data_IF_898386594261
#
_entry.id   IF_898386594261
#
_cell.length_a   1.000
_cell.length_b   1.000
_cell.length_c   1.000
_cell.angle_alpha   90.00
_cell.angle_beta   90.00
_cell.angle_gamma   90.00
#
_symmetry.space_group_name_H-M   'P 1'
#
loop_
_entity.id
_entity.type
_entity.pdbx_description
1 polymer ?
#
# COMPACT_ATOMS: atom_id res chain seq x y z
N UNK A 1 4.49 -60.83 5.09
CA UNK A 1 4.50 -60.53 4.32
C UNK A 1 2.85 -59.87 4.63
N UNK A 2 2.64 -58.83 5.64
CA UNK A 2 1.73 -58.19 5.22
C UNK A 2 1.89 -56.72 6.03
N UNK A 3 1.85 -55.47 5.54
CA UNK A 3 2.35 -54.30 5.86
C UNK A 3 0.57 -53.81 5.84
N UNK A 4 0.37 -52.88 7.20
CA UNK A 4 -0.55 -52.28 7.46
C UNK A 4 -0.29 -50.86 7.88
N UNK A 5 -0.17 -50.14 6.76
CA UNK A 5 -0.23 -48.56 6.71
C UNK A 5 -1.11 -47.86 7.17
N UNK A 6 -0.62 -47.59 8.73
CA UNK A 6 -1.67 -46.86 9.65
C UNK A 6 -1.57 -45.55 8.61
N UNK A 7 -2.54 -45.26 7.85
CA UNK A 7 -2.35 -43.75 7.69
C UNK A 7 -2.81 -43.00 8.49
N UNK A 8 -2.22 -42.11 9.29
CA UNK A 8 -2.33 -40.96 10.02
C UNK A 8 -2.81 -39.54 9.50
N UNK A 9 -3.82 -39.32 9.51
CA UNK A 9 -4.57 -38.07 8.84
C UNK A 9 -3.55 -36.69 9.55
N UNK A 10 -2.89 -35.85 8.95
CA UNK A 10 -2.21 -34.70 9.37
C UNK A 10 -3.93 -33.67 8.99
N UNK A 11 -4.59 -33.92 10.59
CA UNK A 11 -5.54 -32.99 10.59
C UNK A 11 -4.72 -31.51 10.52
N UNK A 12 -5.09 -30.65 9.68
CA UNK A 12 -4.79 -29.93 8.92
C UNK A 12 -4.82 -29.09 10.72
N UNK A 13 -3.97 -28.71 11.60
CA UNK A 13 -3.71 -27.60 12.70
C UNK A 13 -4.23 -26.60 12.36
N UNK A 14 -4.92 -26.26 12.64
CA UNK A 14 -5.58 -24.95 12.87
C UNK A 14 -4.90 -23.99 13.61
N UNK A 15 -3.89 -23.12 12.47
CA UNK A 15 -3.34 -22.03 13.08
C UNK A 15 -4.38 -20.99 13.02
N UNK A 16 -5.39 -21.35 13.67
CA UNK A 16 -5.92 -19.68 14.09
C UNK A 16 -4.62 -19.01 14.91
N UNK A 17 -3.76 -18.73 13.79
CA UNK A 17 -3.25 -17.24 13.90
C UNK A 17 -4.15 -16.30 14.89
N UNK A 18 -4.30 -15.40 15.69
CA UNK A 18 -5.63 -15.08 15.96
C UNK A 18 -5.83 -13.83 14.50
N UNK A 19 -6.95 -13.26 14.57
CA UNK A 19 -7.52 -12.53 13.57
C UNK A 19 -6.71 -11.00 14.55
N UNK A 20 -5.43 -10.66 14.42
CA UNK A 20 -4.61 -9.66 14.86
C UNK A 20 -5.80 -8.67 14.38
N UNK A 21 -6.32 -7.99 15.28
CA UNK A 21 -7.04 -6.95 15.01
C UNK A 21 -6.79 -6.30 13.72
N UNK A 22 -7.08 -5.49 12.21
CA UNK A 22 -7.13 -5.32 11.27
C UNK A 22 -6.28 -3.91 11.86
N UNK A 23 -5.02 -3.56 11.32
CA UNK A 23 -4.06 -2.32 11.55
C UNK A 23 -5.62 -0.94 11.50
N UNK A 24 -5.63 -0.24 12.56
CA UNK A 24 -6.48 1.16 12.79
C UNK A 24 -5.79 2.10 12.12
N UNK A 25 -4.57 1.91 11.57
CA UNK A 25 -3.87 3.05 11.29
C UNK A 25 -2.78 2.53 10.18
N UNK A 26 -2.64 3.68 9.15
CA UNK A 26 -1.40 3.21 7.88
C UNK A 26 -0.27 3.10 8.48
N UNK A 27 0.14 4.01 9.61
CA UNK A 27 1.55 3.51 10.32
C UNK A 27 1.80 2.02 11.03
N UNK A 28 0.54 1.71 11.54
CA UNK A 28 0.19 0.40 11.76
C UNK A 28 0.25 -0.70 10.68
N UNK A 29 0.45 -0.36 10.03
CA UNK A 29 -0.31 -1.33 8.52
C UNK A 29 1.05 -1.24 8.03
N UNK A 30 1.81 -0.07 8.11
CA UNK A 30 2.90 0.16 7.19
C UNK A 30 4.34 -0.73 8.59
N UNK A 31 4.14 -0.44 9.85
CA UNK A 31 5.09 -1.23 10.61
C UNK A 31 5.17 -2.98 10.71
N UNK A 32 3.55 -3.03 10.91
CA UNK A 32 3.36 -4.84 10.87
C UNK A 32 4.13 -5.02 9.57
N UNK A 33 3.57 -4.87 8.22
CA UNK A 33 4.31 -5.22 7.08
C UNK A 33 6.07 -4.96 7.19
N UNK A 34 6.67 -4.22 7.55
CA UNK A 34 7.93 -4.14 7.73
C UNK A 34 8.71 -5.29 8.79
N UNK A 35 8.00 -5.06 10.05
CA UNK A 35 8.55 -6.55 10.98
C UNK A 35 8.07 -8.01 10.03
N UNK A 36 7.07 -8.28 9.20
CA UNK A 36 6.91 -10.03 8.55
C UNK A 36 8.23 -9.78 7.80
N UNK A 37 8.26 -8.81 6.60
CA UNK A 37 9.26 -8.46 5.76
C UNK A 37 10.54 -8.96 6.30
N UNK A 38 11.02 -8.35 7.53
CA UNK A 38 12.39 -8.35 7.87
C UNK A 38 12.77 -9.57 8.47
N UNK A 39 11.53 -10.08 8.80
CA UNK A 39 11.72 -11.49 9.36
C UNK A 39 11.45 -12.91 8.43
N UNK A 40 11.54 -12.65 7.17
CA UNK A 40 10.75 -13.12 6.01
C UNK A 40 9.78 -13.95 6.29
N UNK A 41 8.39 -13.63 7.15
CA UNK A 41 7.15 -14.09 7.62
C UNK A 41 6.48 -13.80 6.93
N UNK A 42 6.28 -14.63 5.58
CA UNK A 42 5.27 -14.26 4.61
C UNK A 42 3.82 -14.65 5.38
N UNK A 43 3.28 -15.22 6.46
CA UNK A 43 2.00 -15.49 6.67
C UNK A 43 1.52 -14.28 7.50
N UNK A 44 2.75 -14.20 8.57
CA UNK A 44 2.22 -12.67 9.19
C UNK A 44 1.86 -11.18 8.18
N UNK A 45 2.87 -11.50 7.11
CA UNK A 45 2.36 -10.28 5.95
C UNK A 45 1.15 -10.47 5.52
N UNK A 46 1.04 -12.03 5.05
CA UNK A 46 -0.37 -12.52 4.77
C UNK A 46 -1.74 -12.01 5.30
N UNK A 47 -1.49 -11.68 6.51
CA UNK A 47 -3.02 -11.45 7.36
C UNK A 47 -2.91 -10.11 7.20
N UNK A 48 -1.85 -9.61 6.66
CA UNK A 48 -2.08 -7.45 6.58
C UNK A 48 -3.00 -7.32 5.18
N UNK A 49 -3.11 -8.61 4.35
CA UNK A 49 -3.81 -8.53 2.78
C UNK A 49 -5.22 -8.52 2.92
N UNK A 50 -5.96 -7.51 2.37
CA UNK A 50 -7.51 -7.83 2.30
C UNK A 50 -7.74 -9.40 1.99
N UNK A 51 -8.85 -10.07 2.80
CA UNK A 51 -9.57 -11.12 2.91
C UNK A 51 -10.75 -11.29 1.97
N UNK A 52 -11.41 -12.14 1.62
CA UNK A 52 -12.45 -12.61 1.16
C UNK A 52 -13.70 -11.73 1.56
N UNK A 53 -13.25 -11.79 3.03
CA UNK A 53 -14.36 -10.96 3.77
C UNK A 53 -14.32 -9.52 3.41
N UNK A 54 -13.35 -9.22 3.19
CA UNK A 54 -13.46 -7.77 3.08
C UNK A 54 -13.42 -7.23 1.59
N UNK A 55 -13.09 -8.00 0.80
CA UNK A 55 -13.61 -7.83 -0.67
C UNK A 55 -15.36 -8.14 -0.79
N UNK A 56 -16.16 -9.09 0.22
CA UNK A 56 -17.48 -8.98 0.55
C UNK A 56 -18.21 -8.02 0.81
N UNK A 57 -17.63 -7.83 1.66
CA UNK A 57 -18.24 -6.28 2.28
C UNK A 57 -18.02 -5.23 1.45
N UNK A 58 -16.95 -5.00 1.10
CA UNK A 58 -16.05 -3.33 0.42
C UNK A 58 -15.98 -3.52 -0.64
N UNK A 59 -16.45 -4.66 -1.00
CA UNK A 59 -16.18 -4.40 -2.54
C UNK A 59 -16.67 -5.86 -3.59
N UNK A 60 -17.74 -5.85 -3.58
CA UNK A 60 -18.90 -7.30 -4.05
C UNK A 60 -18.26 -7.23 -5.38
N UNK A 61 -18.40 -6.06 -6.74
CA UNK A 61 -18.00 -6.07 -7.91
C UNK A 61 -16.82 -6.51 -8.28
N UNK A 62 -15.57 -6.61 -7.50
CA UNK A 62 -14.38 -7.29 -7.37
C UNK A 62 -14.54 -8.76 -7.50
N UNK A 63 -15.25 -9.16 -6.70
CA UNK A 63 -15.64 -10.74 -6.41
C UNK A 63 -16.41 -11.11 -7.87
N UNK A 64 -16.60 -10.39 -8.97
CA UNK A 64 -16.93 -10.87 -10.20
C UNK A 64 -15.76 -10.76 -11.36
N UNK A 65 -14.08 -10.71 -10.46
CA UNK A 65 -12.85 -10.51 -11.09
C UNK A 65 -12.08 -11.42 -10.08
N UNK A 66 -12.23 -11.67 -8.89
CA UNK A 66 -11.50 -12.07 -7.71
C UNK A 66 -11.43 -13.62 -7.41
N UNK A 67 -11.93 -14.37 -8.00
CA UNK A 67 -11.97 -16.06 -7.27
C UNK A 67 -11.18 -16.05 -5.95
N UNK A 68 -11.89 -17.57 -5.55
CA UNK A 68 -10.66 -18.05 -4.63
C UNK A 68 -9.37 -18.35 -4.59
N UNK A 69 -9.07 -18.64 -6.21
CA UNK A 69 -7.82 -19.16 -6.61
C UNK A 69 -7.03 -18.48 -6.71
N UNK A 70 -7.31 -16.84 -6.85
CA UNK A 70 -6.71 -15.46 -7.38
C UNK A 70 -6.25 -15.41 -5.89
N UNK A 71 -7.01 -15.08 -5.07
CA UNK A 71 -6.65 -15.22 -3.22
C UNK A 71 -5.38 -16.11 -3.33
N UNK A 72 -5.54 -17.20 -3.40
CA UNK A 72 -4.51 -18.67 -3.28
C UNK A 72 -3.35 -18.50 -3.67
N UNK A 73 -3.67 -17.73 -4.91
CA UNK A 73 -2.11 -17.27 -5.97
C UNK A 73 -0.82 -16.16 -5.22
N UNK A 74 -2.11 -15.00 -4.78
CA UNK A 74 -1.80 -14.04 -4.01
C UNK A 74 -1.17 -14.55 -2.68
N UNK A 75 -1.67 -15.37 -2.19
CA UNK A 75 -1.09 -15.56 -0.88
C UNK A 75 0.19 -16.77 -1.04
N UNK A 76 -0.27 -17.70 -2.10
CA UNK A 76 1.33 -18.05 -2.14
C UNK A 76 2.74 -16.74 -2.62
N UNK A 77 2.01 -16.16 -3.45
CA UNK A 77 3.61 -15.23 -3.76
C UNK A 77 3.80 -14.26 -2.82
N UNK A 78 2.63 -14.04 -1.78
CA UNK A 78 3.50 -13.33 -0.78
C UNK A 78 4.70 -13.70 -0.18
N UNK A 79 4.41 -15.14 0.28
CA UNK A 79 5.46 -15.58 0.83
C UNK A 79 6.74 -15.79 0.23
N UNK A 80 6.32 -16.05 -1.21
CA UNK A 80 8.08 -16.25 -2.10
C UNK A 80 8.05 -14.40 -2.17
N UNK A 81 7.68 -13.61 -2.27
CA UNK A 81 7.95 -11.98 -1.90
C UNK A 81 8.36 -11.65 -0.97
N UNK A 82 8.17 -11.72 0.14
CA UNK A 82 8.62 -11.61 1.81
C UNK A 82 9.84 -12.60 2.21
N UNK A 83 9.65 -13.63 1.36
CA UNK A 83 11.08 -14.57 1.72
C UNK A 83 12.75 -13.92 0.57
N UNK A 84 12.21 -13.22 -0.55
CA UNK A 84 13.25 -12.92 -1.35
C UNK A 84 13.87 -11.42 -0.42
N UNK A 85 12.26 -10.52 -0.06
CA UNK A 85 12.59 -9.53 0.60
C UNK A 85 13.65 -9.50 1.90
N UNK A 86 12.95 -10.79 2.21
CA UNK A 86 13.79 -11.37 3.67
C UNK A 86 14.95 -11.51 3.94
N UNK A 87 15.62 -11.77 2.91
CA UNK A 87 17.36 -12.52 2.23
C UNK A 87 17.99 -10.90 2.50
N UNK A 88 17.64 -9.65 2.81
CA UNK A 88 18.39 -8.49 2.51
C UNK A 88 19.12 -8.47 4.16
N UNK A 89 20.06 -7.77 4.24
CA UNK A 89 20.75 -7.44 5.53
C UNK A 89 20.38 -6.54 6.65
N UNK A 90 19.02 -6.94 6.85
CA UNK A 90 18.11 -6.07 7.52
C UNK A 90 18.73 -5.53 9.00
N UNK A 91 20.10 -6.28 9.62
CA UNK A 91 20.56 -6.00 10.61
C UNK A 91 21.22 -4.29 10.65
N UNK A 92 21.67 -4.41 9.57
CA UNK A 92 22.55 -3.10 9.10
C UNK A 92 21.79 -1.93 8.37
N UNK A 93 20.30 -2.25 8.48
CA UNK A 93 19.69 -1.60 7.59
C UNK A 93 19.39 0.10 8.10
N UNK A 94 19.63 0.88 7.64
CA UNK A 94 19.35 2.36 7.77
C UNK A 94 17.90 3.12 7.32
N UNK A 95 17.26 3.36 7.90
CA UNK A 95 15.83 4.06 6.75
C UNK A 95 16.39 5.36 6.70
N UNK A 96 16.57 5.54 5.23
CA UNK A 96 16.80 6.84 4.96
C UNK A 96 15.27 7.75 4.89
N UNK A 97 14.26 7.11 4.47
CA UNK A 97 13.20 7.87 4.29
C UNK A 97 11.93 6.81 3.93
N UNK A 98 10.42 7.91 4.00
CA UNK A 98 9.71 6.99 4.05
C UNK A 98 8.94 8.25 2.92
N UNK A 99 7.78 8.15 2.06
CA UNK A 99 6.96 8.15 1.14
C UNK A 99 5.62 7.77 0.69
N UNK A 100 4.27 8.39 0.16
CA UNK A 100 3.08 7.40 0.43
C UNK A 100 2.05 7.56 1.35
N UNK A 101 1.25 6.63 1.21
CA UNK A 101 0.14 6.51 2.41
C UNK A 101 -0.75 7.44 2.94
N UNK A 102 -1.17 8.81 1.51
CA UNK A 102 -2.10 9.37 1.71
C UNK A 102 -2.91 9.36 0.21
N UNK A 103 -4.26 9.30 1.15
CA UNK A 103 -5.15 9.33 0.64
C UNK A 103 -5.52 9.73 -1.07
N UNK A 104 -5.39 8.96 -2.10
CA UNK A 104 -5.21 9.67 -3.31
C UNK A 104 -7.02 9.51 -4.06
N UNK A 105 -8.14 8.98 -3.92
CA UNK A 105 -9.34 8.76 -4.67
C UNK A 105 -9.93 7.23 -3.77
N UNK A 106 -11.35 7.69 -4.15
CA UNK A 106 -12.43 6.55 -3.53
C UNK A 106 -12.14 5.27 -5.29
N UNK A 107 -12.01 3.88 -4.36
CA UNK A 107 -11.70 3.11 -5.45
C UNK A 107 -13.05 2.62 -6.50
N UNK A 108 -12.82 2.24 -7.57
CA UNK A 108 -13.90 2.28 -8.29
C UNK A 108 -14.55 0.95 -8.26
N UNK A 109 -13.40 -0.12 -8.41
CA UNK A 109 -14.03 -1.20 -7.99
C UNK A 109 -14.54 -1.97 -6.90
N UNK A 110 -14.68 -1.11 -5.96
CA UNK A 110 -15.12 -0.95 -4.24
C UNK A 110 -16.40 -0.28 -4.03
N UNK A 111 -17.30 -0.12 -3.18
CA UNK A 111 -17.81 0.75 -2.35
C UNK A 111 -17.34 1.92 -2.63
N UNK A 112 -18.24 2.84 -2.48
CA UNK A 112 -17.67 4.15 -2.45
C UNK A 112 -17.15 5.00 -1.59
N UNK A 113 -17.05 4.38 -0.50
CA UNK A 113 -16.12 4.66 0.91
C UNK A 113 -15.66 4.07 1.31
N UNK A 114 -14.75 2.59 -0.01
CA UNK A 114 -13.01 2.60 0.37
C UNK A 114 -12.17 3.34 -0.50
N UNK A 115 -11.46 3.92 0.35
CA UNK A 115 -10.13 4.79 -0.12
C UNK A 115 -8.93 4.09 -0.67
N UNK A 116 -8.26 4.34 -1.79
CA UNK A 116 -6.79 3.93 -2.08
C UNK A 116 -5.67 5.02 -2.19
N UNK A 117 -5.11 4.58 -0.84
CA UNK A 117 -3.72 5.16 -0.79
C UNK A 117 -2.68 5.15 -1.74
N UNK A 118 -1.77 6.31 -1.62
CA UNK A 118 -0.84 6.02 -2.76
C UNK A 118 0.09 5.42 -2.10
N UNK A 119 0.75 4.25 -2.88
CA UNK A 119 2.28 2.95 -2.62
C UNK A 119 2.75 3.66 -1.17
N UNK A 120 3.14 2.96 -0.80
CA UNK A 120 4.16 3.44 0.82
C UNK A 120 5.32 3.16 0.40
N UNK A 121 6.33 3.76 -0.39
CA UNK A 121 7.94 3.46 -0.10
C UNK A 121 8.93 3.09 0.59
N UNK A 122 9.37 3.06 1.32
CA UNK A 122 10.29 2.87 2.37
C UNK A 122 12.05 2.91 1.82
N UNK A 123 12.84 3.71 1.75
CA UNK A 123 14.14 3.87 1.47
C UNK A 123 14.89 3.50 2.30
N UNK A 124 15.88 2.23 2.20
CA UNK A 124 16.84 2.13 3.22
C UNK A 124 18.12 1.88 2.71
N UNK A 125 19.15 2.08 4.06
CA UNK A 125 20.76 1.77 3.02
C UNK A 125 21.33 0.26 3.99
N UNK A 126 21.63 -0.19 2.83
CA UNK A 126 21.72 -1.77 3.38
C UNK A 126 23.10 -2.20 2.71
N UNK A 127 24.33 -2.52 3.56
CA UNK A 127 25.85 -2.95 2.86
C UNK A 127 26.12 -2.12 2.05
N UNK A 128 25.22 -0.86 2.39
CA UNK A 128 26.44 0.38 1.54
C UNK A 128 25.13 0.82 0.32
N UNK A 129 24.30 -0.12 0.07
CA UNK A 129 23.07 0.12 -1.45
C UNK A 129 22.36 0.75 -0.66
N UNK A 130 21.56 1.64 -1.81
CA UNK A 130 20.05 2.00 -1.44
C UNK A 130 18.99 1.26 -1.77
N UNK A 131 18.24 0.25 -1.00
CA UNK A 131 17.52 -0.40 -0.96
C UNK A 131 15.71 0.33 -1.16
N UNK A 132 15.02 0.19 -1.95
CA UNK A 132 13.67 0.21 -1.68
C UNK A 132 12.84 -0.68 -1.13
N UNK A 133 12.03 -0.75 -0.29
CA UNK A 133 10.52 -1.06 -0.40
C UNK A 133 9.48 -0.75 -0.34
N UNK A 134 8.34 -1.47 -1.47
CA UNK A 134 7.16 -0.88 -1.87
C UNK A 134 6.52 -1.27 -1.14
N UNK A 135 5.24 -1.21 -0.49
CA UNK A 135 4.46 -1.66 0.06
C UNK A 135 2.81 -1.09 -0.85
N UNK A 136 2.17 -1.89 -1.29
CA UNK A 136 1.55 -1.42 -2.84
C UNK A 136 -0.18 -1.44 -2.62
N UNK A 137 -0.37 -0.49 -3.27
CA UNK A 137 -2.18 -0.45 -2.68
C UNK A 137 -2.44 -1.01 -1.40
N UNK A 138 -2.26 -0.15 -0.55
CA UNK A 138 -2.54 0.25 0.69
C UNK A 138 -4.61 0.75 0.27
N UNK A 139 -5.39 -0.20 1.12
CA UNK A 139 -6.49 0.33 1.22
C UNK A 139 -7.23 0.55 2.66
N UNK A 140 -8.25 1.86 2.80
CA UNK A 140 -8.74 1.83 3.85
C UNK A 140 -10.36 1.38 4.09
N UNK A 141 -11.14 1.04 5.07
CA UNK A 141 -12.31 0.62 4.46
C UNK A 141 -13.18 1.49 5.50
N UNK A 142 -14.52 0.99 5.40
CA UNK A 142 -15.37 2.65 6.28
C UNK A 142 -15.17 1.98 7.49
N UNK A 143 -14.91 1.03 7.87
CA UNK A 143 -14.80 0.94 9.69
C UNK A 143 -13.04 1.73 10.37
N UNK A 144 -12.48 2.18 9.50
CA UNK A 144 -11.36 2.87 9.95
C UNK A 144 -10.47 1.39 10.01
N UNK A 145 -10.36 0.49 9.34
CA UNK A 145 -9.42 -0.52 9.03
C UNK A 145 -8.80 -0.49 8.28
N UNK A 146 -7.47 -0.75 7.65
CA UNK A 146 -6.47 -1.21 6.88
C UNK A 146 -6.28 -2.15 6.30
N UNK A 147 -5.89 -2.38 5.20
CA UNK A 147 -4.93 -3.97 4.84
C UNK A 147 -4.34 -3.75 3.35
N UNK A 148 -3.71 -4.40 2.90
CA UNK A 148 -2.75 -4.45 1.25
C UNK A 148 -4.02 -4.84 0.23
N UNK A 149 -3.60 -4.64 -0.74
CA UNK A 149 -4.26 -5.12 -2.19
C UNK A 149 -3.22 -5.78 -2.67
N UNK A 150 -2.20 -5.81 -2.62
CA UNK A 150 -1.06 -6.69 -3.53
C UNK A 150 0.30 -7.12 -2.79
N UNK A 151 1.24 -7.35 -2.92
CA UNK A 151 2.60 -8.29 -2.31
C UNK A 151 3.62 -7.09 -2.37
N UNK A 152 4.68 -7.22 -1.08
CA UNK A 152 5.25 -6.40 -1.04
C UNK A 152 6.91 -6.20 -2.42
N UNK A 153 7.03 -5.34 -2.40
CA UNK A 153 8.07 -5.35 -3.57
C UNK A 153 9.78 -4.69 -3.26
N UNK A 154 10.76 -5.30 -3.25
CA UNK A 154 12.18 -4.81 -2.68
C UNK A 154 13.17 -4.84 -3.48
N UNK A 155 14.21 -4.13 -3.54
CA UNK A 155 15.36 -4.37 -4.61
C UNK A 155 15.92 -2.78 -4.68
N UNK A 156 16.99 -2.78 -5.80
CA UNK A 156 17.72 -1.49 -5.75
C UNK A 156 16.85 -0.60 -6.74
N UNK A 157 17.08 0.65 -6.56
CA UNK A 157 15.85 1.91 -6.55
C UNK A 157 14.98 1.60 -7.76
N UNK A 158 13.45 0.95 -7.17
CA UNK A 158 12.24 1.26 -7.77
C UNK A 158 12.79 2.10 -8.98
N UNK A 159 12.65 1.92 -10.49
CA UNK A 159 12.25 3.08 -11.05
C UNK A 159 11.09 4.49 -10.79
N UNK A 160 11.61 5.45 -10.33
CA UNK A 160 10.33 6.49 -10.16
C UNK A 160 9.77 6.59 -11.32
N UNK A 161 8.83 5.89 -11.65
CA UNK A 161 7.95 5.76 -12.61
C UNK A 161 7.36 6.96 -12.17
N UNK A 162 6.83 7.90 -13.49
CA UNK A 162 6.93 9.63 -13.77
C UNK A 162 6.54 10.18 -13.25
N UNK A 163 7.05 11.17 -12.10
CA UNK A 163 6.77 11.56 -11.04
C UNK A 163 5.90 12.52 -11.64
N UNK A 164 4.43 12.27 -10.91
CA UNK A 164 3.04 12.71 -11.03
C UNK A 164 3.33 14.32 -10.93
N UNK A 165 2.94 15.44 -11.55
CA UNK A 165 3.06 16.70 -11.48
C UNK A 165 3.01 17.19 -10.22
N UNK A 166 4.34 17.75 -9.74
CA UNK A 166 3.69 18.27 -8.38
C UNK A 166 2.49 19.14 -8.44
N UNK A 167 1.48 19.81 -7.94
CA UNK A 167 0.91 20.43 -7.88
C UNK A 167 1.53 21.76 -7.83
N UNK A 168 1.67 22.86 -8.53
CA UNK A 168 2.26 24.55 -8.64
C UNK A 168 3.02 24.23 -7.50
N UNK A 169 4.23 24.68 -6.79
CA UNK A 169 4.52 25.53 -6.08
C UNK A 169 3.51 26.65 -5.73
N UNK A 170 3.49 27.30 -4.84
CA UNK A 170 2.70 28.59 -4.64
C UNK A 170 2.86 29.64 -5.65
N UNK A 171 1.74 29.80 -6.70
CA UNK A 171 2.27 30.82 -7.45
C UNK A 171 2.32 32.45 -7.31
N UNK A 172 3.70 32.17 -7.61
CA UNK A 172 4.08 33.77 -7.00
C UNK A 172 2.96 34.84 -6.82
N UNK A 173 2.83 35.87 -6.31
CA UNK A 173 2.03 36.53 -6.15
C UNK A 173 1.51 37.95 -7.45
N UNK A 174 0.92 37.47 -8.25
CA UNK A 174 0.54 38.30 -9.83
C UNK A 174 1.07 39.65 -9.15
N UNK A 175 1.91 40.66 -9.84
CA UNK A 175 2.20 42.01 -9.87
C UNK A 175 1.06 42.68 -9.47
N UNK A 176 0.63 43.48 -8.56
CA UNK A 176 -0.84 44.62 -8.06
C UNK A 176 -0.75 45.16 -9.71
N UNK A 177 -1.98 45.12 -9.94
CA UNK A 177 -2.56 45.99 -10.95
C UNK A 177 -2.42 47.12 -11.20
N UNK A 178 -2.09 47.65 -12.18
CA UNK A 178 -1.98 49.25 -12.17
C UNK A 178 -3.29 50.02 -11.89
N UNK A 179 -3.07 50.62 -10.95
CA UNK A 179 -4.36 51.68 -10.18
C UNK A 179 -5.36 52.32 -11.71
N UNK A 180 -6.47 52.27 -11.54
CA UNK A 180 -6.94 53.02 -12.48
C UNK A 180 -6.90 54.33 -12.37
N UNK A 181 -5.99 54.64 -13.68
CA UNK A 181 -6.52 56.19 -14.13
C UNK A 181 -7.95 56.84 -13.97
N UNK A 182 -7.73 57.82 -13.10
CA UNK A 182 -9.76 58.24 -12.91
C UNK A 182 -9.96 58.69 -14.34
N UNK A 183 -11.59 58.98 -14.74
CA UNK A 183 -12.24 59.69 -15.71
C UNK A 183 -11.11 60.74 -15.48
N UNK A 184 -11.12 60.67 -17.23
CA UNK A 184 -11.08 62.08 -18.13
C UNK A 184 -12.31 63.00 -18.42
N UNK A 185 -11.88 64.16 -17.80
CA UNK A 185 -12.94 65.90 -18.32
C UNK A 185 -13.51 65.06 -19.63
N UNK A 186 -15.08 65.65 -19.59
CA UNK A 186 -15.62 66.02 -21.35
C UNK A 186 -15.32 66.89 -21.65
N UNK A 187 -14.77 66.89 -22.99
CA UNK A 187 -14.30 67.86 -24.09
C UNK A 187 -15.79 68.53 -24.66
N UNK A 188 -15.85 69.90 -24.20
CA UNK A 188 -16.90 70.72 -24.72
C UNK A 188 -16.95 71.02 -26.29
N UNK A 189 -18.00 70.67 -27.08
CA UNK A 189 -18.05 71.04 -28.38
C UNK A 189 -18.73 72.22 -28.44
N UNK A 190 -18.23 73.30 -28.76
CA UNK A 190 -18.82 74.85 -29.69
C UNK A 190 -18.59 75.75 -28.62
#
# INVERSE_FOLDING_TARGET
MTSAATATSAASGDAAHPASERPKSIDELVSRALAAIKAGDGQAYGALMFTQEDVTKACPELLKSVDAELLAKMARSVSERVAECGQLEWAEAKQLGRSGGQRKRRSKDCSHEVWELQDVKMTFQIGGEEVQVKLDDPLEFPDGTFAFADNPRCGAPLPDGPKPPVPDAPVPDAPAAPTPLGPSLPETPQ
#
